data_IF_151982158475
#
_entry.id   IF_151982158475
#
_cell.length_a   1.000
_cell.length_b   1.000
_cell.length_c   1.000
_cell.angle_alpha   90.00
_cell.angle_beta   90.00
_cell.angle_gamma   90.00
#
_symmetry.space_group_name_H-M   'P 1'
#
loop_
_entity.id
_entity.type
_entity.pdbx_description
1 polymer ?
#
# COMPACT_ATOMS: atom_id res chain seq x y z
N UNK A 1 6.58 2.16 -25.92
CA UNK A 1 5.37 1.03 -25.27
C UNK A 1 6.52 0.13 -24.74
N UNK A 2 6.50 -0.50 -25.23
CA UNK A 2 7.47 -2.39 -24.84
C UNK A 2 8.51 -1.94 -23.40
N UNK A 3 9.11 -0.87 -23.23
CA UNK A 3 9.68 -0.01 -21.94
C UNK A 3 8.64 -0.18 -20.95
N UNK A 4 7.73 0.37 -20.92
CA UNK A 4 6.43 0.60 -20.24
C UNK A 4 6.02 -0.74 -19.80
N UNK A 5 5.49 -1.72 -20.80
CA UNK A 5 5.12 -2.84 -20.82
C UNK A 5 5.76 -3.70 -19.66
N UNK A 6 6.96 -3.82 -20.21
CA UNK A 6 8.04 -4.60 -18.92
C UNK A 6 8.13 -3.85 -17.80
N UNK A 7 8.56 -2.64 -17.56
CA UNK A 7 8.47 -2.17 -16.14
C UNK A 7 7.61 -2.53 -15.50
N UNK A 8 6.42 -1.97 -16.28
CA UNK A 8 5.03 -2.34 -15.69
C UNK A 8 4.61 -3.85 -14.95
N UNK A 9 4.74 -5.13 -16.03
CA UNK A 9 4.86 -6.34 -15.32
C UNK A 9 5.83 -6.87 -14.41
N UNK A 10 7.38 -6.75 -15.24
CA UNK A 10 7.89 -7.08 -14.49
C UNK A 10 8.53 -6.98 -13.12
N UNK A 11 8.44 -5.49 -13.16
CA UNK A 11 9.49 -4.73 -11.81
C UNK A 11 8.41 -4.04 -11.04
N UNK A 12 6.87 -4.06 -11.41
CA UNK A 12 6.02 -3.35 -10.22
C UNK A 12 4.33 -4.18 -10.08
N UNK A 13 4.81 -4.96 -11.07
CA UNK A 13 3.70 -6.22 -11.13
C UNK A 13 2.41 -5.79 -11.43
N UNK A 14 2.13 -4.98 -11.94
CA UNK A 14 0.98 -4.70 -13.03
C UNK A 14 0.52 -5.19 -13.92
N UNK A 15 -0.31 -4.56 -14.90
CA UNK A 15 -0.86 -4.96 -16.12
C UNK A 15 -1.28 -4.10 -16.93
N UNK A 16 -1.16 -3.77 -18.16
CA UNK A 16 -1.43 -2.74 -19.13
C UNK A 16 -2.79 -3.23 -19.92
N UNK A 17 -3.64 -2.82 -19.91
CA UNK A 17 -5.48 -2.79 -19.82
C UNK A 17 -5.86 -1.85 -20.60
N UNK A 18 -7.08 -2.13 -20.86
CA UNK A 18 -8.00 -0.65 -21.64
C UNK A 18 -9.15 -1.43 -20.82
N UNK A 19 -9.70 -0.12 -19.84
CA UNK A 19 -11.06 -0.25 -19.30
C UNK A 19 -12.15 0.22 -19.72
N UNK A 20 -11.99 0.44 -20.96
CA UNK A 20 -13.61 1.31 -22.38
C UNK A 20 -13.65 2.82 -22.04
N UNK A 21 -12.92 3.52 -21.19
CA UNK A 21 -13.01 5.27 -20.87
C UNK A 21 -12.65 5.76 -22.21
N UNK A 22 -12.18 5.40 -23.02
CA UNK A 22 -12.00 6.00 -24.71
C UNK A 22 -10.38 6.44 -24.30
N UNK A 23 -9.69 5.97 -23.03
CA UNK A 23 -8.39 6.14 -22.84
C UNK A 23 -7.01 5.19 -23.70
N UNK A 24 -5.93 5.69 -24.05
CA UNK A 24 -5.14 5.47 -24.90
C UNK A 24 -4.86 3.77 -24.31
N UNK A 25 -4.40 3.83 -22.87
CA UNK A 25 -3.92 2.65 -22.12
C UNK A 25 -3.82 3.08 -20.41
N UNK A 26 -4.31 1.95 -19.49
CA UNK A 26 -4.43 2.29 -18.46
C UNK A 26 -3.53 0.86 -17.58
N UNK A 27 -2.80 1.49 -16.99
CA UNK A 27 -2.44 0.82 -15.95
C UNK A 27 -3.04 0.51 -14.66
N UNK A 28 -3.10 -1.00 -14.65
CA UNK A 28 -3.93 -1.52 -13.13
C UNK A 28 -2.86 -2.05 -12.89
N UNK A 29 -2.59 -1.75 -10.84
CA UNK A 29 -2.09 -2.38 -9.72
C UNK A 29 -3.07 -2.82 -8.57
N UNK A 30 -2.31 -3.54 -8.16
CA UNK A 30 -3.07 -4.05 -7.30
C UNK A 30 -2.56 -3.68 -5.51
N UNK A 31 -2.98 -2.88 -4.86
CA UNK A 31 -2.27 -3.16 -3.62
C UNK A 31 -2.60 -3.67 -2.42
N UNK A 32 -3.81 -3.90 -2.43
CA UNK A 32 -4.09 -5.26 -1.76
C UNK A 32 -5.31 -5.89 -2.65
N UNK A 33 -5.50 -6.76 -2.20
CA UNK A 33 -6.98 -7.43 -2.48
C UNK A 33 -8.25 -6.61 -1.88
N UNK A 34 -8.80 -6.57 -3.24
CA UNK A 34 -9.91 -6.33 -3.24
C UNK A 34 -9.35 -4.29 -3.34
N UNK A 35 -8.40 -3.84 -3.65
CA UNK A 35 -8.03 -2.21 -3.53
C UNK A 35 -7.20 -2.43 -4.52
N UNK A 36 -7.96 -1.99 -5.76
CA UNK A 36 -7.10 -1.79 -6.88
C UNK A 36 -7.14 -0.09 -7.87
N UNK A 37 -5.85 0.02 -8.53
CA UNK A 37 -5.67 1.45 -8.81
C UNK A 37 -5.28 1.54 -10.15
N UNK A 38 -5.96 1.95 -11.09
CA UNK A 38 -6.47 2.16 -12.15
C UNK A 38 -5.58 3.57 -12.92
N UNK A 39 -4.47 3.50 -13.59
CA UNK A 39 -3.77 4.86 -13.97
C UNK A 39 -3.96 4.76 -15.21
N UNK A 40 -5.36 5.43 -15.91
CA UNK A 40 -5.61 5.87 -17.40
C UNK A 40 -4.98 6.95 -18.37
N UNK A 41 -3.88 6.79 -19.12
CA UNK A 41 -3.05 7.95 -19.92
C UNK A 41 -4.13 8.17 -21.06
N UNK A 42 -4.52 9.14 -21.41
CA UNK A 42 -5.30 9.96 -22.71
C UNK A 42 -4.37 10.84 -23.27
N UNK A 43 -3.82 10.71 -24.71
CA UNK A 43 -3.15 11.86 -25.35
C UNK A 43 -4.23 12.29 -26.86
N UNK A 44 -4.23 13.74 -26.45
CA UNK A 44 -5.44 14.51 -27.30
C UNK A 44 -4.79 15.28 -28.37
N UNK A 45 -3.05 15.13 -28.58
CA UNK A 45 -2.76 15.67 -29.46
C UNK A 45 -2.58 17.18 -29.10
N UNK A 46 -1.99 18.12 -30.10
CA UNK A 46 -1.87 19.26 -29.98
C UNK A 46 -2.57 20.05 -30.55
N UNK A 47 -4.02 19.65 -30.93
CA UNK A 47 -4.75 20.03 -31.90
C UNK A 47 -5.81 20.85 -30.99
N UNK A 48 -6.07 20.67 -30.08
CA UNK A 48 -7.15 21.18 -29.33
C UNK A 48 -6.55 22.44 -28.21
N UNK A 49 -7.37 23.33 -28.27
CA UNK A 49 -6.51 25.01 -28.13
C UNK A 49 -6.76 25.18 -26.68
N UNK A 50 -7.17 23.97 -25.60
CA UNK A 50 -7.21 24.38 -24.36
C UNK A 50 -5.94 24.21 -23.93
N UNK A 51 -4.81 23.44 -24.40
CA UNK A 51 -3.68 23.70 -24.37
C UNK A 51 -3.24 22.52 -23.27
N UNK A 52 -4.13 21.39 -23.15
CA UNK A 52 -3.90 19.72 -22.69
C UNK A 52 -3.49 18.89 -23.55
N UNK A 53 -2.36 18.55 -23.65
CA UNK A 53 -1.53 17.84 -24.57
C UNK A 53 -2.02 16.40 -24.33
N UNK A 54 -1.96 15.84 -23.23
CA UNK A 54 -2.55 14.29 -22.05
C UNK A 54 -3.16 14.59 -20.85
N UNK A 55 -3.44 13.78 -20.39
CA UNK A 55 -4.09 13.43 -19.02
C UNK A 55 -3.59 12.41 -18.23
N UNK A 56 -3.63 12.21 -16.99
CA UNK A 56 -3.68 10.80 -16.47
C UNK A 56 -4.73 11.25 -15.03
N UNK A 57 -5.60 10.22 -15.58
CA UNK A 57 -6.88 9.98 -14.25
C UNK A 57 -6.09 8.95 -13.67
N UNK A 58 -6.63 9.10 -12.55
CA UNK A 58 -6.72 7.90 -11.41
C UNK A 58 -7.66 7.28 -10.99
N UNK A 59 -8.10 6.48 -11.16
CA UNK A 59 -9.51 5.62 -10.84
C UNK A 59 -8.88 4.15 -9.63
N UNK A 60 -9.95 3.96 -8.79
CA UNK A 60 -10.22 3.31 -7.66
C UNK A 60 -11.53 2.07 -7.84
N UNK A 61 -10.98 0.94 -7.67
CA UNK A 61 -11.99 -0.24 -7.70
C UNK A 61 -11.79 -1.39 -6.73
N UNK A 62 -12.64 -2.33 -6.84
CA UNK A 62 -12.47 -3.76 -5.52
C UNK A 62 -13.43 -3.17 -4.26
N UNK A 63 -13.94 -3.81 -3.64
CA UNK A 63 -14.51 -3.60 -2.41
C UNK A 63 -14.54 -3.00 -1.25
N UNK A 64 -12.68 -3.28 -1.63
CA UNK A 64 -12.34 -2.76 -0.19
C UNK A 64 -11.26 -1.11 -0.61
N UNK A 65 -11.56 -0.91 -1.41
CA UNK A 65 -11.30 0.58 -2.12
C UNK A 65 -11.26 1.65 -1.03
N UNK A 66 -12.81 1.39 -1.02
CA UNK A 66 -13.58 2.31 -0.07
C UNK A 66 -13.48 2.19 1.89
N UNK A 67 -12.91 1.45 1.98
CA UNK A 67 -11.75 1.90 3.05
C UNK A 67 -10.81 2.24 3.82
N UNK A 68 -9.93 2.41 2.64
CA UNK A 68 -8.23 2.64 2.43
C UNK A 68 -8.01 4.49 1.95
N UNK A 69 -8.01 5.28 3.02
CA UNK A 69 -7.74 6.42 3.04
C UNK A 69 -7.12 7.40 1.92
N UNK A 70 -7.95 8.46 1.28
CA UNK A 70 -7.17 8.95 -0.33
C UNK A 70 -5.81 9.21 -0.50
N UNK A 71 -4.86 9.39 1.07
CA UNK A 71 -3.17 10.24 1.38
C UNK A 71 -3.15 8.57 0.86
N UNK A 72 -3.29 7.51 1.58
CA UNK A 72 -2.62 6.06 1.62
C UNK A 72 -2.24 5.61 0.04
N UNK A 73 -3.61 6.34 -0.77
CA UNK A 73 -3.81 5.63 -1.96
C UNK A 73 -3.06 6.12 -3.33
N UNK A 74 -2.82 7.85 -2.90
CA UNK A 74 -2.12 8.78 -3.72
C UNK A 74 -1.05 8.91 -3.35
N UNK A 75 -0.53 8.62 -1.96
CA UNK A 75 1.35 8.53 -1.61
C UNK A 75 1.38 7.21 -2.79
N UNK A 76 1.08 5.99 -2.67
CA UNK A 76 0.85 4.81 -3.58
C UNK A 76 1.03 4.84 -4.91
N UNK A 77 0.20 5.84 -5.47
CA UNK A 77 0.14 6.25 -7.36
C UNK A 77 1.90 7.49 -7.27
N UNK A 78 2.11 7.92 -6.20
CA UNK A 78 3.63 9.04 -6.15
C UNK A 78 4.10 8.35 -6.55
N UNK A 79 4.60 7.24 -5.43
CA UNK A 79 5.53 6.30 -5.69
C UNK A 79 5.35 5.38 -6.89
N UNK A 80 4.48 5.24 -7.44
CA UNK A 80 4.71 4.20 -8.85
C UNK A 80 4.65 5.36 -10.04
N UNK A 81 4.69 6.41 -9.69
CA UNK A 81 4.83 7.35 -11.01
C UNK A 81 6.63 7.60 -10.61
N UNK A 82 6.96 7.95 -9.74
CA UNK A 82 8.47 8.21 -9.22
C UNK A 82 9.31 6.79 -10.03
N UNK A 83 8.62 5.94 -9.24
CA UNK A 83 9.07 4.52 -9.71
C UNK A 83 9.45 4.15 -11.38
N UNK A 84 8.08 4.48 -12.09
CA UNK A 84 8.21 4.62 -13.38
C UNK A 84 9.16 5.79 -14.14
N UNK A 85 9.18 6.94 -13.66
CA UNK A 85 9.84 7.77 -14.47
C UNK A 85 11.28 7.20 -14.08
N UNK A 86 12.02 6.80 -12.76
CA UNK A 86 13.27 6.57 -12.67
C UNK A 86 13.73 5.30 -14.13
N UNK A 87 12.77 4.60 -13.86
CA UNK A 87 13.30 3.66 -15.02
C UNK A 87 12.95 3.71 -15.86
N UNK A 88 12.36 4.61 -16.78
CA UNK A 88 12.72 4.99 -18.29
C UNK A 88 13.16 5.87 -18.13
N UNK A 89 13.85 6.20 -16.81
CA UNK A 89 14.94 7.84 -17.04
C UNK A 89 16.37 6.53 -16.76
N UNK A 90 16.24 5.44 -16.25
CA UNK A 90 18.26 4.51 -15.84
C UNK A 90 18.23 5.20 -14.22
N UNK A 91 17.37 6.12 -13.78
CA UNK A 91 17.86 6.28 -12.65
C UNK A 91 17.92 5.95 -11.61
N UNK A 92 19.41 5.46 -10.43
CA UNK A 92 19.08 5.23 -9.12
C UNK A 92 17.76 5.47 -8.34
N UNK A 93 17.33 4.88 -7.30
CA UNK A 93 16.38 5.47 -6.03
C UNK A 93 17.61 6.54 -5.11
N UNK A 94 17.36 7.50 -4.94
CA UNK A 94 17.62 8.56 -4.10
C UNK A 94 18.66 7.45 -2.64
N UNK A 95 17.76 7.42 -1.88
CA UNK A 95 17.73 6.76 -0.89
C UNK A 95 18.11 5.54 -0.45
N UNK A 96 19.30 5.06 -0.24
CA UNK A 96 19.15 3.47 0.35
C UNK A 96 19.69 2.95 1.17
N UNK A 97 19.06 3.33 2.53
CA UNK A 97 19.25 2.79 3.69
C UNK A 97 17.92 1.85 4.16
N UNK A 98 18.43 0.74 3.85
CA UNK A 98 17.03 -0.14 4.04
C UNK A 98 17.21 -1.06 5.69
N UNK A 99 18.54 -0.60 6.42
CA UNK A 99 18.46 -1.61 7.60
C UNK A 99 18.20 -1.02 8.80
N UNK A 100 17.85 0.89 8.38
CA UNK A 100 17.76 1.87 9.67
C UNK A 100 16.33 2.00 9.13
N UNK A 101 15.25 2.00 10.27
CA UNK A 101 14.13 2.51 9.87
C UNK A 101 14.32 4.33 10.53
N UNK A 102 13.50 5.17 10.20
CA UNK A 102 13.23 6.71 9.97
C UNK A 102 12.45 6.66 11.29
N UNK A 103 12.75 7.82 11.75
CA UNK A 103 11.76 8.48 13.04
C UNK A 103 10.63 8.61 12.85
N UNK A 104 9.65 8.53 11.40
CA UNK A 104 8.32 8.47 10.82
C UNK A 104 7.97 6.93 11.32
N UNK A 105 9.28 5.71 10.83
CA UNK A 105 8.50 4.40 10.72
C UNK A 105 8.62 4.31 12.37
N UNK A 106 9.48 4.48 12.95
CA UNK A 106 9.77 4.16 14.64
C UNK A 106 8.53 4.85 15.10
N UNK A 107 7.91 5.78 15.11
CA UNK A 107 6.80 6.31 15.45
C UNK A 107 5.27 5.72 14.93
N UNK A 108 5.05 5.31 14.01
CA UNK A 108 4.17 4.99 13.01
C UNK A 108 4.11 3.57 14.01
N UNK A 109 5.18 2.61 14.11
CA UNK A 109 5.07 1.45 14.73
C UNK A 109 5.06 1.40 15.73
N UNK A 110 5.25 2.05 17.04
CA UNK A 110 5.42 2.35 18.47
C UNK A 110 4.15 2.93 18.81
N UNK A 111 3.13 3.51 17.72
CA UNK A 111 1.13 4.29 18.01
C UNK A 111 0.66 3.03 17.53
N UNK A 112 0.88 2.24 16.86
CA UNK A 112 -0.13 1.00 16.29
C UNK A 112 0.10 -0.29 16.83
N UNK A 113 0.85 -0.35 17.91
CA UNK A 113 1.29 -1.70 18.48
C UNK A 113 0.21 -2.17 19.28
N UNK A 114 -0.53 -1.39 20.06
CA UNK A 114 -1.24 -1.96 21.23
C UNK A 114 -2.61 -2.80 20.21
N UNK A 115 -2.98 -2.51 19.28
CA UNK A 115 -4.15 -3.56 18.64
C UNK A 115 -3.70 -4.62 18.03
N UNK A 116 -2.25 -4.94 17.75
CA UNK A 116 -1.99 -6.46 17.56
C UNK A 116 -2.15 -7.57 18.83
N UNK A 117 -2.21 -6.91 19.69
CA UNK A 117 -2.73 -8.02 20.82
C UNK A 117 -4.28 -8.58 20.31
N UNK A 118 -5.00 -7.89 19.45
CA UNK A 118 -6.33 -8.19 19.23
C UNK A 118 -5.89 -9.54 18.52
N UNK A 119 -5.02 -9.39 17.68
CA UNK A 119 -4.92 -11.12 17.01
C UNK A 119 -4.73 -12.35 17.71
N UNK A 120 -5.65 -13.17 17.08
CA UNK A 120 -5.72 -14.69 17.70
C UNK A 120 -5.30 -15.37 16.50
N UNK A 121 -4.72 -16.99 16.75
CA UNK A 121 -4.64 -17.81 15.80
C UNK A 121 -5.70 -18.39 14.39
N UNK A 122 -7.09 -18.19 15.06
CA UNK A 122 -8.14 -18.21 14.23
C UNK A 122 -7.96 -17.49 12.84
N UNK A 123 -7.33 -16.44 13.25
CA UNK A 123 -7.17 -14.91 12.19
C UNK A 123 -5.99 -15.21 11.46
N UNK A 124 -5.08 -16.17 11.92
CA UNK A 124 -4.03 -16.59 10.44
C UNK A 124 -4.60 -16.88 9.03
N UNK A 125 -5.64 -17.28 8.88
CA UNK A 125 -5.96 -17.48 7.12
C UNK A 125 -6.68 -16.34 6.84
N UNK A 126 -7.51 -15.73 7.54
CA UNK A 126 -8.83 -14.51 7.23
C UNK A 126 -7.42 -13.38 6.87
N UNK A 127 -6.53 -13.00 7.60
CA UNK A 127 -5.43 -11.89 7.59
C UNK A 127 -4.44 -12.33 6.39
N UNK A 128 -4.30 -13.64 5.86
CA UNK A 128 -3.48 -13.84 5.08
C UNK A 128 -4.00 -13.49 3.74
N UNK A 129 -5.45 -14.15 3.45
CA UNK A 129 -6.47 -13.38 2.33
C UNK A 129 -6.63 -12.38 2.51
N UNK A 130 -6.87 -11.40 3.60
CA UNK A 130 -6.97 -10.02 3.52
C UNK A 130 -6.45 -9.02 2.96
N UNK A 131 -4.94 -9.63 3.10
CA UNK A 131 -3.55 -8.52 3.26
C UNK A 131 -2.94 -9.36 1.87
N UNK A 132 -3.73 -10.29 1.37
CA UNK A 132 -2.72 -10.68 0.00
C UNK A 132 -1.38 -10.80 0.47
N UNK A 133 -1.03 -12.12 1.46
CA UNK A 133 -0.17 -11.77 2.26
C UNK A 133 0.42 -13.60 2.79
N UNK A 134 1.64 -13.70 2.79
CA UNK A 134 2.03 -14.81 3.97
C UNK A 134 2.08 -14.46 5.46
N UNK A 135 1.11 -15.35 6.34
CA UNK A 135 0.98 -14.82 7.45
C UNK A 135 1.24 -16.25 8.34
N UNK A 136 2.41 -16.33 9.45
CA UNK A 136 2.52 -17.40 10.34
C UNK A 136 2.42 -16.78 12.08
N UNK A 137 2.05 -17.73 12.71
CA UNK A 137 2.37 -17.38 14.25
C UNK A 137 3.55 -18.03 14.56
N UNK A 138 4.30 -17.10 15.45
CA UNK A 138 5.86 -17.61 16.17
C UNK A 138 5.24 -18.16 17.60
N UNK A 139 6.56 -18.64 18.22
CA UNK A 139 6.03 -19.06 19.53
C UNK A 139 5.37 -17.67 20.50
N UNK A 140 5.75 -16.57 19.94
CA UNK A 140 5.57 -15.22 21.00
C UNK A 140 4.99 -13.90 20.28
N UNK A 141 4.00 -14.41 18.63
CA UNK A 141 3.57 -13.49 18.21
C UNK A 141 3.19 -13.66 16.87
N UNK A 142 3.54 -13.13 15.73
CA UNK A 142 3.25 -12.76 14.36
C UNK A 142 4.22 -12.63 13.20
N UNK A 143 4.35 -13.25 12.55
CA UNK A 143 4.91 -13.14 10.91
C UNK A 143 4.23 -12.65 9.85
N UNK A 144 4.38 -11.52 9.05
CA UNK A 144 3.57 -11.15 8.18
C UNK A 144 4.65 -10.82 7.13
N UNK A 145 4.85 -11.02 5.78
CA UNK A 145 5.25 -11.48 4.67
C UNK A 145 4.68 -10.92 3.63
N UNK A 146 4.34 -9.98 3.15
CA UNK A 146 4.08 -9.02 1.49
C UNK A 146 5.12 -8.77 0.55
N UNK A 147 4.47 -8.89 -0.58
CA UNK A 147 5.34 -8.87 -1.85
C UNK A 147 4.62 -7.59 -2.06
N UNK A 148 5.43 -6.37 -2.36
CA UNK A 148 5.15 -4.92 -2.10
C UNK A 148 4.87 -5.25 -4.28
N UNK A 149 6.22 -5.04 -4.43
CA UNK A 149 6.41 -6.01 -5.75
C UNK A 149 7.16 -6.69 -6.42
N UNK A 150 7.36 -7.28 -7.66
CA UNK A 150 8.07 -8.97 -8.12
C UNK A 150 9.26 -8.43 -7.13
N UNK A 151 9.57 -10.02 -6.53
CA UNK A 151 10.85 -10.07 -5.54
C UNK A 151 11.16 -8.82 -4.22
N UNK A 152 10.27 -8.03 -3.86
CA UNK A 152 10.32 -6.85 -3.49
C UNK A 152 9.66 -7.39 -1.79
N UNK A 153 10.17 -7.23 -0.72
CA UNK A 153 8.82 -8.06 0.36
C UNK A 153 9.16 -7.36 1.65
N UNK A 154 7.91 -7.06 2.13
CA UNK A 154 7.80 -5.97 3.47
C UNK A 154 7.67 -7.24 4.49
N UNK A 155 7.97 -7.32 5.45
CA UNK A 155 8.28 -8.55 6.50
C UNK A 155 7.81 -7.71 7.80
N UNK A 156 7.02 -7.93 8.44
CA UNK A 156 6.45 -7.52 9.31
C UNK A 156 6.38 -8.52 10.75
N UNK A 157 7.11 -8.24 11.84
CA UNK A 157 7.48 -9.35 12.89
C UNK A 157 6.51 -8.42 14.50
N UNK A 158 5.30 -9.41 14.57
CA UNK A 158 5.29 -9.06 15.92
C UNK A 158 5.64 -9.83 17.34
N UNK A 159 5.36 -9.52 18.36
CA UNK A 159 5.71 -10.38 19.76
C UNK A 159 5.08 -9.65 20.36
N UNK A 160 4.45 -10.52 21.41
CA UNK A 160 3.86 -10.54 22.52
C UNK A 160 4.73 -9.76 23.52
N UNK A 161 5.65 -10.11 23.61
CA UNK A 161 6.67 -9.17 24.56
C UNK A 161 6.73 -7.27 24.05
N UNK A 162 5.70 -7.06 23.32
CA UNK A 162 5.80 -5.65 22.93
C UNK A 162 6.17 -5.12 21.84
N UNK A 163 6.97 -5.60 21.09
CA UNK A 163 7.52 -5.42 19.86
C UNK A 163 6.88 -5.43 19.03
N UNK A 164 6.87 -4.33 17.58
CA UNK A 164 6.70 -4.68 16.02
C UNK A 164 7.68 -3.60 15.66
N UNK A 165 7.85 -4.92 14.84
CA UNK A 165 9.25 -4.75 13.72
C UNK A 165 9.03 -4.59 12.03
N UNK A 166 9.84 -4.11 11.27
CA UNK A 166 9.46 -4.03 9.86
C UNK A 166 11.36 -4.62 9.06
N UNK A 167 11.27 -5.23 8.37
CA UNK A 167 12.00 -5.47 7.84
C UNK A 167 11.63 -5.23 5.70
N UNK A 168 12.60 -5.16 5.25
CA UNK A 168 12.54 -4.97 4.12
C UNK A 168 13.89 -6.33 3.06
N UNK A 169 13.19 -6.58 2.22
CA UNK A 169 14.04 -8.37 1.66
C UNK A 169 13.62 -8.21 -0.29
N UNK A 170 14.49 -8.12 -0.96
CA UNK A 170 14.42 -8.69 -2.26
C UNK A 170 15.33 -8.58 -3.30
N UNK A 171 16.03 -9.38 -4.42
CA UNK A 171 16.72 -8.80 -5.20
C UNK A 171 17.02 -7.52 -5.25
N UNK A 172 17.59 -6.79 -5.67
CA UNK A 172 18.32 -5.63 -6.25
C UNK A 172 17.52 -4.81 -5.78
N UNK A 173 16.78 -4.97 -4.79
CA UNK A 173 15.86 -3.38 -3.92
C UNK A 173 16.49 -2.04 -3.83
N UNK A 174 17.93 -2.08 -3.53
CA UNK A 174 18.74 -0.90 -4.06
C UNK A 174 18.96 0.32 -5.61
N UNK A 175 18.51 -1.02 -5.95
CA UNK A 175 18.31 -0.85 -7.66
C UNK A 175 16.64 -0.02 -7.95
N UNK A 176 15.55 -0.72 -7.66
CA UNK A 176 14.51 -0.71 -7.87
C UNK A 176 13.91 0.28 -7.26
N UNK A 177 13.86 0.36 -5.71
CA UNK A 177 13.00 1.34 -5.14
C UNK A 177 13.89 2.18 -3.69
N UNK A 178 13.52 3.36 -3.66
CA UNK A 178 14.38 3.92 -2.10
C UNK A 178 14.24 3.32 -0.97
N UNK A 179 14.61 3.71 -0.01
CA UNK A 179 14.25 3.28 1.61
C UNK A 179 12.59 3.84 1.67
N UNK A 180 12.91 5.23 2.06
CA UNK A 180 11.69 5.95 1.62
C UNK A 180 10.24 5.57 1.41
N UNK A 181 10.66 5.16 0.04
CA UNK A 181 8.89 4.73 -0.58
C UNK A 181 8.88 2.78 0.28
N UNK A 182 10.07 2.68 0.32
CA UNK A 182 9.63 0.85 0.91
C UNK A 182 9.21 1.33 2.81
N UNK A 183 9.54 2.82 3.10
CA UNK A 183 9.15 2.67 4.78
C UNK A 183 7.17 3.34 4.37
N UNK A 184 7.10 3.72 3.35
CA UNK A 184 5.52 3.99 3.00
C UNK A 184 5.04 2.52 2.56
N UNK A 185 5.30 1.92 2.09
CA UNK A 185 4.56 0.63 1.78
C UNK A 185 4.60 -0.13 2.45
N UNK A 186 5.47 0.15 3.95
CA UNK A 186 5.56 -0.86 5.00
C UNK A 186 4.14 0.02 6.04
N UNK A 187 3.92 1.41 5.84
CA UNK A 187 2.98 1.98 6.51
C UNK A 187 1.62 1.46 6.22
N UNK A 188 1.85 1.29 5.00
CA UNK A 188 -0.05 0.71 4.64
C UNK A 188 -0.07 -0.32 5.02
N UNK A 189 1.10 -1.45 4.88
CA UNK A 189 0.65 -2.97 5.19
C UNK A 189 0.20 -2.99 7.01
N UNK A 190 0.88 -1.88 7.66
CA UNK A 190 0.45 -2.11 9.03
C UNK A 190 -0.87 -1.30 9.43
N UNK A 191 -1.27 -0.39 8.55
CA UNK A 191 -2.20 0.52 8.46
C UNK A 191 -3.37 -0.59 7.95
N UNK A 192 -3.42 -1.70 6.87
CA UNK A 192 -4.08 -2.13 6.40
C UNK A 192 -4.46 -3.38 7.40
N UNK A 193 -3.58 -3.79 8.58
CA UNK A 193 -3.77 -4.94 9.24
C UNK A 193 -4.75 -4.27 10.38
N UNK A 194 -4.18 -3.06 10.66
CA UNK A 194 -5.09 -1.97 11.45
C UNK A 194 -6.80 -2.19 11.11
N UNK A 195 -6.95 -2.06 10.46
CA UNK A 195 -8.14 -2.28 9.15
C UNK A 195 -8.87 -3.72 9.26
N UNK A 196 -8.21 -4.38 9.76
CA UNK A 196 -8.69 -5.82 9.72
C UNK A 196 -8.97 -6.24 11.28
N UNK A 197 -7.96 -5.62 12.07
CA UNK A 197 -8.18 -5.99 13.66
C UNK A 197 -9.44 -5.23 13.70
N UNK A 198 -9.78 -3.61 13.65
CA UNK A 198 -11.02 -3.17 13.51
C UNK A 198 -12.21 -3.83 13.41
N UNK A 199 -12.18 -4.05 12.18
CA UNK A 199 -13.40 -4.60 11.45
C UNK A 199 -13.78 -5.95 11.68
N UNK A 200 -12.54 -6.78 12.49
CA UNK A 200 -13.10 -7.81 13.41
C UNK A 200 -12.90 -7.78 15.00
N UNK A 201 -13.36 -6.66 15.32
CA UNK A 201 -13.34 -6.54 16.94
C UNK A 201 -14.29 -5.22 17.13
N UNK A 202 -14.78 -5.08 16.03
CA UNK A 202 -16.15 -4.05 16.38
C UNK A 202 -16.85 -3.73 17.78
N UNK A 203 -17.08 -5.09 18.83
CA UNK A 203 -17.51 -5.12 19.27
C UNK A 203 -16.90 -4.47 21.18
N UNK A 204 -15.52 -3.86 20.57
CA UNK A 204 -14.48 -4.09 21.98
C UNK A 204 -14.34 -2.27 21.77
N UNK A 205 -13.68 -1.80 23.12
CA UNK A 205 -13.13 -0.65 22.80
C UNK A 205 -11.75 -0.56 22.11
N UNK A 206 -11.25 0.28 21.31
CA UNK A 206 -10.31 -0.08 20.30
C UNK A 206 -9.87 1.37 20.62
N UNK A 207 -8.67 1.60 20.28
CA UNK A 207 -7.88 2.64 20.35
C UNK A 207 -8.12 3.73 19.46
N UNK A 208 -7.84 5.27 19.30
CA UNK A 208 -8.75 6.12 17.97
C UNK A 208 -7.67 5.98 17.00
N UNK A 209 -6.42 5.27 16.73
CA UNK A 209 -5.94 4.80 15.81
C UNK A 209 -6.57 3.39 15.27
N UNK A 210 -7.21 3.07 15.77
CA UNK A 210 -8.04 1.88 14.62
C UNK A 210 -9.16 2.79 13.74
N UNK A 211 -9.88 3.75 13.84
CA UNK A 211 -10.81 4.39 13.29
C UNK A 211 -9.82 5.40 12.36
N UNK A 212 -9.19 5.96 12.61
CA UNK A 212 -8.53 6.63 12.15
C UNK A 212 -7.25 6.58 10.97
N UNK A 213 -7.48 5.10 10.79
CA UNK A 213 -6.64 4.74 9.46
C UNK A 213 -7.65 4.12 8.69
N UNK A 214 -9.01 4.38 8.57
CA UNK A 214 -9.72 4.41 7.64
C UNK A 214 -10.50 5.62 6.46
N UNK A 215 -10.92 5.57 5.50
CA UNK A 215 -11.70 6.68 4.55
C UNK A 215 -12.47 7.22 5.22
N UNK A 216 -12.71 8.68 5.17
CA UNK A 216 -13.16 9.72 5.51
C UNK A 216 -14.88 8.98 4.77
N UNK A 217 -14.95 8.71 4.06
CA UNK A 217 -15.98 8.21 3.72
C UNK A 217 -16.80 6.98 3.99
N UNK A 218 -15.59 6.10 4.19
CA UNK A 218 -16.29 4.63 5.20
C UNK A 218 -16.77 5.00 6.55
N UNK A 219 -15.70 5.99 7.50
CA UNK A 219 -16.09 6.41 8.52
C UNK A 219 -17.47 7.15 9.07
N UNK A 220 -17.82 8.11 7.50
CA UNK A 220 -18.95 8.94 7.90
C UNK A 220 -20.29 7.52 7.56
N UNK A 221 -19.99 6.82 6.49
CA UNK A 221 -21.15 5.54 6.45
C UNK A 221 -21.48 4.89 7.92
N UNK A 222 -20.47 4.66 8.99
CA UNK A 222 -20.41 3.52 10.14
C UNK A 222 -20.95 4.87 11.27
N UNK A 223 -20.97 5.74 11.12
CA UNK A 223 -21.07 6.66 12.11
C UNK A 223 -19.86 7.08 13.11
N UNK A 224 -18.82 6.51 12.70
CA UNK A 224 -17.96 6.81 13.73
C UNK A 224 -17.15 8.13 13.84
N UNK A 225 -17.64 8.57 15.10
CA UNK A 225 -17.25 10.00 15.33
C UNK A 225 -15.59 10.03 15.25
N UNK A 226 -14.85 10.76 15.17
CA UNK A 226 -13.72 11.13 15.07
C UNK A 226 -13.62 12.02 15.99
N UNK A 227 -13.60 11.48 17.03
CA UNK A 227 -12.98 11.66 18.38
C UNK A 227 -11.24 13.00 18.23
N UNK A 228 -11.78 13.61 17.54
CA UNK A 228 -10.15 14.53 17.29
C UNK A 228 -10.47 15.23 18.27
N UNK A 229 -10.12 14.66 19.42
CA UNK A 229 -8.73 15.78 20.36
C UNK A 229 -8.22 16.14 20.40
#
# INVERSE_FOLDING_TARGET
MDTLKKIVSEDIGGKIENLGFNEDWTITLKMFPEVNIHLAYSYFGDEFGDGITAEFKCYFSGERAVIVPGEDTITFVDIIFDFIERMIKHKDPFEKSYDTKSDLMKNVLTQRLEPFTLLKDKDQKKLALFLGAKVWNTENGWRIKKEAFPGIFIELTYNAQEKLEIAYTGESISKKIGSYHLEFLGIFLVNHILRYITLNNLDKKLPDICYIMFSRYYTKMKDWKHNLM
#
